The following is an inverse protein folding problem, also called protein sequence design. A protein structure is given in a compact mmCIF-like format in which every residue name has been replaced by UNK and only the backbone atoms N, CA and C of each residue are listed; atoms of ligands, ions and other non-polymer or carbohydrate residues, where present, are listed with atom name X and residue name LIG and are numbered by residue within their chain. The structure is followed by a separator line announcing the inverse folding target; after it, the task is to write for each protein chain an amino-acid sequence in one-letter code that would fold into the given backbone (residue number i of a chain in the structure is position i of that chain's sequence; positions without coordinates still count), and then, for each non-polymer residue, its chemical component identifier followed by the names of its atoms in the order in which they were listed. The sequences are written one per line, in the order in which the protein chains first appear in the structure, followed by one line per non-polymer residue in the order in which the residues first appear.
data_IF_998703212416
#
_entry.id   IF_998703212416
#
_cell.length_a   1.000
_cell.length_b   1.000
_cell.length_c   1.000
_cell.angle_alpha   90.00
_cell.angle_beta   90.00
_cell.angle_gamma   90.00
#
_symmetry.space_group_name_H-M   'P 1'
#
loop_
_entity.id
_entity.type
_entity.pdbx_description
1 polymer ?
#
# COMPACT_ATOMS: atom_id res chain seq x y z
N UNK A 1 -31.08 -5.32 48.76
CA UNK A 1 -31.44 -5.79 47.03
C UNK A 1 -30.12 -5.80 46.26
N UNK A 2 -29.04 -4.76 46.06
CA UNK A 2 -27.71 -5.33 45.89
C UNK A 2 -27.06 -6.72 45.91
N UNK A 3 -27.14 -7.07 47.29
CA UNK A 3 -26.92 -8.64 47.79
C UNK A 3 -27.64 -9.47 48.19
N UNK A 4 -29.05 -9.38 47.61
CA UNK A 4 -29.78 -10.49 47.70
C UNK A 4 -29.38 -11.00 45.90
N UNK A 5 -29.50 -9.40 45.47
CA UNK A 5 -28.85 -10.30 43.83
C UNK A 5 -27.89 -10.90 43.41
N UNK A 6 -26.70 -10.51 44.06
CA UNK A 6 -25.51 -11.14 44.26
C UNK A 6 -25.68 -12.83 44.66
N UNK A 7 -26.13 -12.67 45.65
CA UNK A 7 -26.27 -13.90 46.34
C UNK A 7 -27.09 -15.13 45.41
N UNK A 8 -28.38 -14.67 44.87
CA UNK A 8 -29.16 -15.64 43.63
C UNK A 8 -28.43 -15.69 42.58
N UNK A 9 -27.65 -14.80 42.06
CA UNK A 9 -27.01 -15.11 41.25
C UNK A 9 -25.69 -15.47 41.23
N UNK A 10 -24.86 -16.35 42.42
CA UNK A 10 -23.75 -17.15 42.45
C UNK A 10 -24.63 -17.98 43.04
N UNK A 11 -25.94 -18.02 43.77
CA UNK A 11 -26.05 -19.62 43.30
C UNK A 11 -26.72 -20.28 42.48
N UNK A 12 -27.71 -19.29 41.34
CA UNK A 12 -27.63 -19.90 40.03
C UNK A 12 -26.52 -20.09 39.28
N UNK A 13 -25.45 -19.45 39.38
CA UNK A 13 -24.11 -19.94 38.71
C UNK A 13 -23.73 -21.33 39.51
N UNK A 14 -23.64 -21.47 40.08
CA UNK A 14 -22.99 -23.01 40.93
C UNK A 14 -24.60 -24.19 40.84
N UNK A 15 -25.51 -24.04 40.41
CA UNK A 15 -26.29 -24.87 39.88
C UNK A 15 -26.99 -25.12 38.64
N UNK A 16 -25.70 -24.40 37.92
CA UNK A 16 -25.64 -24.59 36.86
C UNK A 16 -25.96 -25.51 35.85
N UNK A 17 -25.24 -26.95 36.70
CA UNK A 17 -25.77 -28.43 36.35
C UNK A 17 -27.24 -29.18 36.39
N UNK A 18 -27.58 -28.20 37.08
CA UNK A 18 -29.68 -28.83 36.70
C UNK A 18 -30.30 -28.26 35.56
N UNK A 19 -31.46 -28.92 35.48
CA UNK A 19 -32.18 -29.00 34.04
C UNK A 19 -32.94 -27.57 34.62
N UNK A 20 -32.77 -26.23 34.00
CA UNK A 20 -33.09 -24.83 33.71
C UNK A 20 -34.39 -24.99 34.43
N UNK A 21 -35.61 -25.96 34.47
CA UNK A 21 -36.26 -26.02 35.35
C UNK A 21 -36.03 -25.95 36.49
N UNK A 22 -35.53 -27.13 36.97
CA UNK A 22 -35.44 -27.47 38.67
C UNK A 22 -34.24 -26.21 39.14
N UNK A 23 -33.63 -25.66 38.40
CA UNK A 23 -32.63 -24.45 39.07
C UNK A 23 -33.14 -22.85 38.88
N UNK A 24 -34.29 -23.03 38.20
CA UNK A 24 -35.72 -22.15 38.46
C UNK A 24 -36.17 -21.87 39.58
N UNK A 25 -36.64 -23.27 39.83
CA UNK A 25 -37.72 -23.62 41.17
C UNK A 25 -36.72 -23.42 42.40
N UNK A 26 -35.58 -23.96 42.54
CA UNK A 26 -34.91 -23.78 43.66
C UNK A 26 -34.23 -22.14 43.70
N UNK A 27 -33.88 -21.32 43.00
CA UNK A 27 -33.93 -19.50 43.09
C UNK A 27 -34.93 -19.26 43.22
N UNK A 28 -36.36 -19.44 42.32
CA UNK A 28 -37.62 -19.10 43.24
C UNK A 28 -37.87 -18.76 44.67
N UNK A 29 -37.53 -20.58 45.11
CA UNK A 29 -37.58 -21.03 46.27
C UNK A 29 -36.89 -19.83 47.67
N UNK A 30 -35.71 -19.79 46.72
CA UNK A 30 -34.28 -19.06 48.18
C UNK A 30 -35.31 -17.40 48.10
N UNK A 31 -35.48 -16.95 46.73
CA UNK A 31 -36.47 -15.30 46.33
C UNK A 31 -37.55 -15.50 48.02
N UNK A 32 -38.23 -16.51 47.52
CA UNK A 32 -39.21 -16.49 48.07
C UNK A 32 -39.05 -16.34 50.04
N UNK A 33 -38.43 -16.98 50.42
CA UNK A 33 -38.16 -17.22 51.24
C UNK A 33 -37.33 -15.77 52.14
N UNK A 34 -36.20 -14.91 51.18
CA UNK A 34 -35.77 -13.91 51.37
C UNK A 34 -36.85 -12.97 51.73
N UNK A 35 -38.02 -13.05 50.77
CA UNK A 35 -38.86 -11.72 50.94
C UNK A 35 -39.89 -11.96 51.95
N UNK A 36 -39.69 -13.35 52.08
CA UNK A 36 -41.23 -13.51 53.79
C UNK A 36 -40.30 -12.94 54.96
N UNK A 37 -38.75 -13.39 54.84
CA UNK A 37 -37.77 -13.45 56.56
C UNK A 37 -37.59 -11.20 56.54
N UNK A 38 -37.98 -10.49 54.67
CA UNK A 38 -37.70 -9.02 54.70
C UNK A 38 -38.72 -8.53 55.12
N UNK A 39 -40.06 -9.21 54.85
CA UNK A 39 -41.16 -8.76 55.06
C UNK A 39 -41.82 -8.86 56.45
N UNK A 40 -41.22 -9.84 57.45
CA UNK A 40 -40.96 -10.01 58.99
C UNK A 40 -40.02 -9.13 59.65
N UNK A 41 -39.57 -8.09 58.50
CA UNK A 41 -38.43 -7.06 59.63
C UNK A 41 -37.21 -7.49 59.55
N UNK A 42 -36.62 -8.42 59.09
CA UNK A 42 -35.39 -8.81 59.40
C UNK A 42 -34.65 -7.64 58.06
N UNK A 43 -33.55 -7.52 58.37
CA UNK A 43 -32.47 -6.93 57.77
C UNK A 43 -32.00 -7.60 56.10
N UNK A 44 -31.93 -7.75 55.11
CA UNK A 44 -31.29 -8.23 54.14
C UNK A 44 -30.36 -8.80 54.34
N UNK A 45 -29.01 -8.29 54.75
CA UNK A 45 -27.94 -8.58 55.74
C UNK A 45 -27.80 -9.75 56.34
N UNK A 46 -28.66 -9.51 57.70
CA UNK A 46 -28.68 -11.20 58.27
C UNK A 46 -29.70 -12.03 57.86
N UNK A 47 -30.40 -11.72 56.85
CA UNK A 47 -30.99 -12.97 56.11
C UNK A 47 -30.06 -13.58 55.02
N UNK A 48 -28.84 -13.20 54.63
CA UNK A 48 -28.18 -13.35 53.55
C UNK A 48 -27.40 -14.09 54.51
N UNK A 49 -26.51 -13.58 55.55
CA UNK A 49 -25.51 -14.70 56.78
C UNK A 49 -26.19 -15.88 57.52
N UNK A 50 -27.39 -15.41 57.38
CA UNK A 50 -28.39 -16.71 57.74
C UNK A 50 -28.58 -18.17 57.02
N UNK A 51 -27.82 -17.94 56.13
CA UNK A 51 -27.92 -18.78 54.47
C UNK A 51 -26.50 -19.71 54.72
N UNK A 52 -26.52 -20.93 54.32
CA UNK A 52 -25.29 -21.57 53.93
C UNK A 52 -24.65 -20.60 52.37
N UNK A 53 -23.42 -20.63 52.43
CA UNK A 53 -22.66 -20.36 51.03
C UNK A 53 -23.27 -21.17 50.18
N UNK A 54 -23.86 -20.04 48.90
CA UNK A 54 -24.05 -20.82 47.77
C UNK A 54 -23.56 -22.13 47.46
N UNK A 55 -22.48 -22.53 47.68
CA UNK A 55 -21.35 -23.33 46.96
C UNK A 55 -21.85 -24.53 47.87
N UNK A 56 -21.93 -24.79 49.06
CA UNK A 56 -22.39 -25.41 49.92
C UNK A 56 -24.30 -25.92 49.81
N UNK A 57 -24.89 -25.29 49.79
CA UNK A 57 -26.35 -25.31 48.80
C UNK A 57 -26.35 -25.68 47.49
N UNK A 58 -25.36 -25.18 47.03
CA UNK A 58 -25.77 -26.07 45.60
C UNK A 58 -25.25 -27.74 45.73
N UNK A 59 -23.75 -27.77 46.74
CA UNK A 59 -23.14 -29.18 47.10
C UNK A 59 -24.32 -30.44 47.81
N UNK A 60 -25.55 -29.92 48.61
CA UNK A 60 -26.26 -30.71 49.01
C UNK A 60 -27.66 -30.95 47.67
N UNK A 61 -27.26 -29.63 47.25
CA UNK A 61 -29.02 -30.24 46.19
C UNK A 61 -28.63 -31.23 45.29
N UNK A 62 -26.75 -30.99 44.76
CA UNK A 62 -26.62 -32.09 43.88
C UNK A 62 -26.15 -33.51 44.43
N UNK A 63 -26.37 -33.31 45.80
CA UNK A 63 -25.93 -34.81 46.47
C UNK A 63 -27.67 -35.46 46.56
N UNK A 64 -28.81 -34.94 47.01
CA UNK A 64 -30.00 -34.96 47.34
C UNK A 64 -30.42 -35.67 45.59
N UNK A 65 -30.27 -34.86 44.91
CA UNK A 65 -30.70 -35.01 43.56
C UNK A 65 -29.57 -36.13 42.68
N UNK A 66 -28.98 -36.87 43.28
CA UNK A 66 -27.55 -38.18 43.03
C UNK A 66 -26.83 -37.75 41.75
N UNK A 67 -26.73 -36.63 41.64
CA UNK A 67 -26.25 -35.84 40.70
C UNK A 67 -24.67 -36.04 40.49
N UNK A 68 -23.60 -36.37 39.88
CA UNK A 68 -22.44 -36.84 39.90
C UNK A 68 -21.52 -35.74 39.07
N UNK A 69 -21.45 -34.26 40.06
CA UNK A 69 -20.81 -33.19 39.88
C UNK A 69 -19.59 -33.63 39.03
N UNK A 70 -18.50 -34.48 38.98
CA UNK A 70 -17.78 -34.99 38.42
C UNK A 70 -17.47 -35.18 36.92
N UNK A 71 -18.46 -35.92 36.72
CA UNK A 71 -19.16 -36.71 35.15
C UNK A 71 -19.69 -35.39 34.52
N UNK A 72 -20.53 -34.79 35.20
CA UNK A 72 -21.03 -33.33 34.49
C UNK A 72 -20.20 -32.41 34.08
N UNK A 73 -18.76 -32.47 35.30
CA UNK A 73 -17.88 -31.41 35.02
C UNK A 73 -16.98 -32.19 33.44
N UNK A 74 -16.77 -32.95 33.79
CA UNK A 74 -15.90 -33.52 32.69
C UNK A 74 -16.33 -33.90 30.87
N UNK A 75 -17.91 -33.45 31.14
CA UNK A 75 -18.74 -33.46 30.24
C UNK A 75 -18.73 -31.83 29.47
N UNK A 76 -18.80 -31.00 30.35
CA UNK A 76 -19.03 -29.76 29.42
C UNK A 76 -17.35 -29.38 29.58
N UNK A 77 -16.29 -30.04 30.00
CA UNK A 77 -14.90 -29.52 29.79
C UNK A 77 -15.26 -30.03 28.37
N UNK A 78 -14.89 -31.59 28.08
CA UNK A 78 -14.98 -31.97 26.57
C UNK A 78 -15.71 -31.47 25.32
N UNK A 79 -16.93 -30.56 25.77
CA UNK A 79 -17.83 -30.04 24.84
C UNK A 79 -17.29 -28.64 24.40
N UNK A 80 -16.81 -28.12 25.67
CA UNK A 80 -16.16 -26.89 25.56
C UNK A 80 -15.09 -26.55 24.78
N UNK A 81 -13.97 -28.06 24.88
CA UNK A 81 -12.39 -28.18 24.72
C UNK A 81 -12.70 -28.36 23.27
N UNK A 82 -13.67 -28.81 22.61
CA UNK A 82 -13.77 -29.40 21.27
C UNK A 82 -14.51 -28.42 20.68
N UNK A 83 -14.85 -27.02 20.68
CA UNK A 83 -15.27 -25.50 20.61
C UNK A 83 -14.19 -25.05 20.42
N UNK A 84 -13.42 -24.28 21.64
CA UNK A 84 -12.45 -23.87 21.56
C UNK A 84 -11.54 -24.16 20.77
N UNK A 85 -11.02 -25.36 21.03
CA UNK A 85 -9.98 -26.13 19.94
C UNK A 85 -10.59 -25.78 18.31
N UNK A 86 -11.49 -26.07 17.77
CA UNK A 86 -12.05 -25.74 16.34
C UNK A 86 -12.48 -24.06 16.16
N UNK A 87 -12.21 -23.34 17.16
CA UNK A 87 -12.28 -21.69 17.52
C UNK A 87 -10.95 -21.46 17.49
N UNK A 88 -9.99 -22.00 17.87
CA UNK A 88 -8.63 -21.95 17.90
C UNK A 88 -7.89 -22.10 16.28
N UNK A 89 -8.22 -23.27 16.01
CA UNK A 89 -7.93 -23.57 14.49
C UNK A 89 -8.29 -22.87 13.54
N UNK A 90 -9.63 -22.71 13.74
CA UNK A 90 -10.25 -21.95 12.51
C UNK A 90 -9.60 -20.00 12.67
N UNK A 91 -8.75 -19.85 13.24
CA UNK A 91 -8.60 -18.79 13.23
C UNK A 91 -7.02 -18.45 12.77
N UNK A 92 -6.51 -19.60 12.38
CA UNK A 92 -4.83 -19.87 11.95
C UNK A 92 -4.97 -19.83 10.46
N UNK A 93 -5.99 -19.98 9.55
CA UNK A 93 -5.77 -19.71 8.29
C UNK A 93 -5.80 -18.16 7.81
N UNK A 94 -6.76 -17.61 8.73
CA UNK A 94 -6.47 -15.61 8.63
C UNK A 94 -5.37 -15.51 9.44
N UNK A 95 -4.55 -15.84 9.94
CA UNK A 95 -3.29 -15.59 10.19
C UNK A 95 -1.81 -15.58 9.52
N UNK A 96 -2.32 -16.60 8.90
CA UNK A 96 -1.27 -17.16 7.69
C UNK A 96 -1.20 -15.83 6.64
N UNK A 97 -2.92 -15.33 6.62
CA UNK A 97 -2.77 -14.81 5.65
C UNK A 97 -2.21 -12.89 5.99
N UNK A 98 -2.92 -12.99 7.24
CA UNK A 98 -2.16 -11.81 8.07
C UNK A 98 -0.78 -11.66 8.40
N UNK A 99 0.36 -12.55 8.18
CA UNK A 99 1.49 -12.81 8.27
C UNK A 99 1.90 -12.47 6.86
N UNK A 100 1.19 -13.14 6.13
CA UNK A 100 1.95 -12.59 4.53
C UNK A 100 1.90 -11.21 4.37
N UNK A 101 0.51 -10.65 4.46
CA UNK A 101 0.27 -8.68 4.79
C UNK A 101 1.79 -8.27 5.06
N UNK A 102 2.51 -8.65 6.28
CA UNK A 102 3.55 -8.37 6.98
C UNK A 102 5.22 -8.57 6.38
N UNK A 103 4.78 -9.60 5.73
CA UNK A 103 5.52 -9.87 4.89
C UNK A 103 6.44 -9.10 3.43
N UNK A 104 5.29 -8.89 2.90
CA UNK A 104 4.69 -8.25 1.67
C UNK A 104 4.88 -6.84 2.08
N UNK A 105 4.65 -6.07 3.86
CA UNK A 105 5.18 -4.26 3.62
C UNK A 105 6.80 -4.16 3.90
N UNK A 106 7.46 -5.78 4.35
CA UNK A 106 9.21 -6.11 5.04
C UNK A 106 9.47 -5.36 3.49
N UNK A 107 8.98 -6.85 2.69
CA UNK A 107 9.70 -6.46 1.28
C UNK A 107 9.41 -5.71 0.14
N UNK A 108 8.20 -4.65 0.87
CA UNK A 108 7.84 -3.42 -0.03
C UNK A 108 9.28 -2.49 -0.02
N UNK A 109 9.07 -2.11 1.38
CA UNK A 109 9.94 -1.55 2.44
C UNK A 109 11.53 -1.61 1.82
N UNK A 110 11.65 -2.86 2.20
CA UNK A 110 13.33 -3.20 1.75
C UNK A 110 14.08 -3.01 -0.21
N UNK A 111 12.63 -3.42 -1.26
CA UNK A 111 12.93 -2.68 -2.52
C UNK A 111 12.90 -1.58 -2.46
N UNK A 112 11.97 -0.23 -1.96
CA UNK A 112 12.29 1.13 -1.45
C UNK A 112 13.59 1.16 -1.65
N UNK A 113 14.54 0.95 -0.66
CA UNK A 113 15.50 1.05 -0.57
C UNK A 113 16.76 0.50 -1.53
N UNK A 114 16.34 -0.16 -2.14
CA UNK A 114 17.19 -0.66 -3.47
C UNK A 114 17.04 0.24 -4.56
N UNK A 115 15.56 0.63 -4.43
CA UNK A 115 15.16 1.20 -5.84
C UNK A 115 15.25 2.72 -5.89
N UNK A 116 15.24 3.32 -5.19
CA UNK A 116 15.50 4.64 -4.97
C UNK A 116 17.31 5.08 -5.41
N UNK A 117 18.20 4.42 -4.91
CA UNK A 117 19.53 4.23 -5.45
C UNK A 117 19.34 3.91 -7.26
N UNK A 118 18.79 3.11 -7.63
CA UNK A 118 18.78 2.79 -8.84
C UNK A 118 17.97 4.02 -9.25
N UNK A 119 16.59 4.75 -8.72
CA UNK A 119 15.97 5.73 -9.19
C UNK A 119 16.54 6.94 -9.87
N UNK A 120 17.83 7.61 -8.54
CA UNK A 120 18.66 8.39 -8.83
C UNK A 120 19.88 8.43 -9.92
N UNK A 121 20.41 7.06 -10.15
CA UNK A 121 21.14 7.32 -11.16
C UNK A 121 20.29 7.17 -12.45
N UNK A 122 18.91 6.53 -12.70
CA UNK A 122 18.06 7.02 -13.91
C UNK A 122 17.81 8.62 -13.86
N UNK A 123 17.28 9.19 -13.35
CA UNK A 123 16.90 10.20 -13.80
C UNK A 123 18.47 11.42 -14.19
N UNK A 124 19.64 11.14 -13.43
CA UNK A 124 21.09 11.29 -14.10
C UNK A 124 21.07 11.09 -15.83
N UNK A 125 20.80 9.86 -15.96
CA UNK A 125 21.16 9.11 -17.41
C UNK A 125 20.10 9.88 -18.32
N UNK A 126 18.85 10.00 -17.83
CA UNK A 126 17.62 9.86 -18.61
C UNK A 126 17.29 11.53 -18.62
N UNK A 127 17.94 12.95 -17.81
CA UNK A 127 17.01 13.94 -17.99
C UNK A 127 18.45 14.82 -17.82
N UNK A 128 17.98 15.95 -18.54
CA UNK A 128 18.84 17.28 -18.39
C UNK A 128 19.06 17.36 -16.72
N UNK A 129 20.85 18.58 -16.25
CA UNK A 129 20.62 18.86 -15.16
C UNK A 129 19.77 19.11 -14.30
N UNK A 130 18.67 20.40 -14.94
CA UNK A 130 17.71 20.72 -13.87
C UNK A 130 16.65 20.06 -13.59
N UNK A 131 16.17 19.43 -14.45
CA UNK A 131 15.23 18.04 -14.13
C UNK A 131 15.66 16.97 -13.24
N UNK A 132 16.81 16.32 -13.98
CA UNK A 132 17.55 15.54 -12.30
C UNK A 132 17.92 15.97 -11.48
N UNK A 133 17.65 17.25 -11.13
CA UNK A 133 17.59 17.48 -9.52
C UNK A 133 16.54 16.95 -8.91
N UNK A 134 15.60 18.05 -9.53
CA UNK A 134 14.15 17.61 -9.16
C UNK A 134 14.08 16.06 -8.42
N UNK A 135 13.95 15.32 -9.87
CA UNK A 135 13.88 13.70 -9.44
C UNK A 135 14.62 13.20 -8.51
N UNK A 136 15.96 13.72 -8.37
CA UNK A 136 16.75 13.52 -7.44
C UNK A 136 16.36 13.56 -5.83
N UNK A 137 15.54 14.82 -6.06
CA UNK A 137 15.46 15.01 -4.24
C UNK A 137 13.79 14.49 -4.16
N UNK A 138 13.31 14.46 -4.76
CA UNK A 138 11.75 13.44 -4.81
C UNK A 138 12.30 12.24 -4.70
N UNK A 139 13.56 11.43 -5.00
CA UNK A 139 13.56 9.69 -4.75
C UNK A 139 14.21 10.03 -3.03
N UNK A 140 15.24 11.04 -3.10
CA UNK A 140 15.81 11.18 -1.59
C UNK A 140 14.83 11.34 -0.75
N UNK A 141 13.70 11.88 -1.02
CA UNK A 141 13.10 12.01 0.59
C UNK A 141 12.08 11.05 0.19
N UNK A 142 10.87 10.81 -0.71
CA UNK A 142 9.64 9.98 -1.24
C UNK A 142 9.94 8.80 -0.89
N UNK A 143 10.94 7.85 -1.78
CA UNK A 143 11.08 6.30 -1.37
C UNK A 143 11.45 6.22 -0.45
N UNK A 144 12.47 6.93 0.66
CA UNK A 144 12.57 6.70 1.75
C UNK A 144 11.80 6.66 3.15
N UNK A 145 10.69 8.11 3.15
CA UNK A 145 9.89 8.09 3.57
C UNK A 145 8.51 7.00 3.65
N UNK A 146 8.31 6.40 2.37
CA UNK A 146 7.68 5.25 2.21
C UNK A 146 7.91 4.03 2.66
N UNK A 147 9.34 3.75 2.46
CA UNK A 147 10.17 2.73 3.03
C UNK A 147 9.87 2.34 4.74
N UNK A 148 10.42 3.85 4.82
CA UNK A 148 10.01 3.71 6.62
C UNK A 148 8.72 3.70 7.16
N UNK A 149 7.60 4.03 6.38
CA UNK A 149 6.00 3.88 6.46
C UNK A 149 5.77 2.13 6.29
N UNK A 150 6.36 1.63 5.28
CA UNK A 150 5.62 0.23 4.86
C UNK A 150 6.59 -0.32 5.87
N UNK A 151 7.60 -0.43 6.75
CA UNK A 151 8.25 -0.87 7.92
C UNK A 151 7.43 -0.81 8.99
N UNK A 152 7.19 0.10 9.51
CA UNK A 152 6.45 0.47 10.58
C UNK A 152 4.54 -0.17 10.55
N UNK A 153 4.36 -0.25 9.30
CA UNK A 153 2.73 -1.28 9.05
C UNK A 153 2.96 -2.42 9.12
N UNK A 154 3.82 -2.87 8.74
CA UNK A 154 4.70 -4.19 9.27
C UNK A 154 4.84 -4.54 10.10
N UNK A 155 5.83 -4.04 11.00
CA UNK A 155 6.14 -3.81 12.39
C UNK A 155 4.82 -4.10 13.32
N UNK A 156 3.98 -3.12 13.25
CA UNK A 156 2.22 -3.10 13.84
C UNK A 156 1.78 -4.44 13.28
N UNK A 157 1.54 -4.51 12.29
CA UNK A 157 0.72 -5.99 11.80
C UNK A 157 1.32 -7.15 12.47
N UNK A 158 2.96 -7.65 12.46
CA UNK A 158 3.07 -8.22 13.18
C UNK A 158 3.40 -8.44 14.72
N UNK A 159 3.45 -7.66 15.16
CA UNK A 159 2.63 -7.33 16.97
C UNK A 159 1.75 -7.69 17.02
N UNK A 160 0.45 -7.23 16.27
CA UNK A 160 -1.07 -7.82 16.15
C UNK A 160 -0.83 -9.00 15.70
N UNK A 161 -0.36 -9.76 14.72
CA UNK A 161 -0.33 -11.33 14.64
C UNK A 161 0.22 -12.05 15.93
N UNK A 162 1.19 -11.60 16.44
CA UNK A 162 2.07 -12.23 17.73
C UNK A 162 0.88 -12.02 18.65
N UNK A 163 0.11 -11.54 18.89
CA UNK A 163 -1.14 -11.20 19.75
C UNK A 163 -2.21 -12.19 19.27
N UNK A 164 -2.40 -11.88 18.91
CA UNK A 164 -3.56 -12.64 17.88
C UNK A 164 -3.11 -14.58 17.92
N UNK A 165 -1.82 -14.68 17.72
CA UNK A 165 -1.45 -16.00 17.58
C UNK A 165 -1.18 -16.55 19.05
N UNK A 166 -1.20 -15.56 20.24
CA UNK A 166 -0.82 -16.29 21.46
C UNK A 166 -2.29 -16.44 22.06
N UNK A 167 -3.50 -15.63 21.31
CA UNK A 167 -4.57 -15.37 21.77
C UNK A 167 -5.15 -16.54 21.49
N UNK A 168 -4.92 -17.67 20.27
CA UNK A 168 -5.49 -19.10 19.20
C UNK A 168 -4.37 -19.86 20.10
N UNK A 169 -3.48 -19.56 20.66
CA UNK A 169 -2.81 -21.09 21.29
C UNK A 169 -3.50 -20.82 22.83
N UNK A 170 -3.71 -19.99 23.39
CA UNK A 170 -4.87 -19.97 24.47
C UNK A 170 -6.15 -20.27 24.68
N UNK A 171 -6.40 -20.26 23.54
CA UNK A 171 -8.13 -20.76 22.88
C UNK A 171 -7.60 -22.53 23.49
N UNK A 172 -6.48 -22.87 22.37
CA UNK A 172 -6.16 -24.54 22.21
C UNK A 172 -5.91 -24.83 23.28
N UNK A 173 -5.25 -24.72 23.95
CA UNK A 173 -4.08 -25.36 25.32
C UNK A 173 -5.95 -25.15 26.47
N UNK A 174 -6.54 -24.14 26.46
CA UNK A 174 -7.64 -24.52 27.88
C UNK A 174 -7.32 -23.54 28.52
N UNK A 175 -6.24 -22.77 28.78
CA UNK A 175 -5.49 -21.62 29.98
C UNK A 175 -5.95 -21.06 29.96
N UNK A 176 -6.62 -20.25 31.30
CA UNK A 176 -7.43 -18.81 31.68
C UNK A 176 -5.79 -18.09 30.97
N UNK A 177 -6.73 -16.74 30.27
CA UNK A 177 -5.65 -15.85 29.90
C UNK A 177 -5.35 -15.16 31.17
N UNK A 178 -3.72 -15.10 31.20
CA UNK A 178 -3.48 -14.47 32.62
C UNK A 178 -3.24 -12.96 31.61
N UNK A 179 -3.94 -12.09 32.13
CA UNK A 179 -3.69 -10.44 31.33
C UNK A 179 -2.50 -10.02 31.40
N UNK A 180 -1.70 -10.02 30.35
CA UNK A 180 -0.25 -9.98 30.54
C UNK A 180 -0.23 -8.45 30.50
N UNK A 181 -0.17 -8.01 31.76
CA UNK A 181 0.33 -6.29 31.46
C UNK A 181 1.89 -6.56 31.88
N UNK A 182 2.69 -6.99 30.44
CA UNK A 182 3.52 -6.31 30.72
C UNK A 182 3.84 -5.12 29.18
N UNK A 183 3.83 -4.44 30.15
CA UNK A 183 4.07 -3.00 28.95
C UNK A 183 6.08 -2.77 29.32
N UNK A 184 6.01 -3.33 27.93
CA UNK A 184 7.43 -3.07 27.63
C UNK A 184 8.07 -1.48 27.74
N UNK A 185 7.92 -1.12 28.93
CA UNK A 185 8.65 0.14 29.18
C UNK A 185 10.46 -0.19 29.23
N UNK A 186 10.73 0.83 28.51
CA UNK A 186 12.08 1.44 28.60
C UNK A 186 13.18 0.38 27.58
N UNK A 187 13.28 1.13 26.31
CA UNK A 187 14.35 1.41 25.83
C UNK A 187 14.05 1.87 24.36
N UNK A 188 13.56 3.50 24.26
CA UNK A 188 13.58 4.23 23.46
C UNK A 188 13.21 5.85 22.90
N UNK A 189 13.79 6.36 23.87
CA UNK A 189 13.80 8.18 23.84
C UNK A 189 14.45 8.50 22.59
N UNK A 190 16.27 7.81 22.65
CA UNK A 190 16.94 7.61 21.90
C UNK A 190 16.84 7.59 20.05
N UNK A 191 15.98 6.37 19.69
CA UNK A 191 15.58 5.88 18.58
C UNK A 191 14.79 6.86 18.13
N UNK A 192 13.47 7.54 18.77
CA UNK A 192 12.45 8.45 18.53
C UNK A 192 12.91 9.65 17.94
N UNK A 193 14.29 9.88 18.62
CA UNK A 193 14.83 11.57 18.03
C UNK A 193 15.51 11.50 17.22
N UNK A 194 16.20 10.32 16.98
CA UNK A 194 16.99 9.72 15.28
C UNK A 194 15.77 9.88 14.33
N UNK A 195 14.47 8.83 14.23
CA UNK A 195 13.03 8.68 13.49
C UNK A 195 12.91 10.08 13.62
N UNK A 196 12.69 11.26 14.18
CA UNK A 196 11.84 12.37 14.09
C UNK A 196 13.00 13.46 13.17
N UNK A 197 14.53 13.54 13.19
CA UNK A 197 15.09 14.10 12.42
C UNK A 197 14.89 13.24 11.24
N UNK A 198 15.34 11.89 10.92
CA UNK A 198 15.33 11.48 9.44
C UNK A 198 13.90 11.48 8.57
N UNK A 199 13.01 11.79 9.47
CA UNK A 199 11.97 11.78 8.73
C UNK A 199 11.85 13.37 8.72
N UNK A 200 11.90 13.92 9.13
CA UNK A 200 11.96 16.16 9.28
C UNK A 200 12.70 15.64 7.66
N UNK A 201 14.58 15.49 7.81
CA UNK A 201 15.47 15.51 6.44
C UNK A 201 14.48 15.11 5.17
N UNK A 202 13.90 13.45 5.11
CA UNK A 202 13.44 13.67 4.13
C UNK A 202 12.10 13.88 3.58
N UNK A 203 11.21 14.86 4.70
CA UNK A 203 10.02 15.23 4.28
C UNK A 203 10.54 16.42 3.56
N UNK A 204 11.79 17.52 3.77
CA UNK A 204 12.58 18.39 3.43
C UNK A 204 12.55 17.53 1.47
N UNK A 205 13.40 17.20 1.73
CA UNK A 205 13.69 16.66 0.38
C UNK A 205 12.59 16.17 -0.57
N UNK A 206 11.45 15.92 0.09
CA UNK A 206 10.15 15.44 -0.82
C UNK A 206 9.39 16.76 -1.06
N UNK A 207 9.49 17.73 -0.12
CA UNK A 207 9.02 18.96 -0.68
C UNK A 207 9.91 19.58 -1.80
N UNK A 208 11.04 20.12 -1.69
CA UNK A 208 11.83 20.18 -2.34
C UNK A 208 12.22 19.51 -3.81
N UNK A 209 11.70 17.89 -3.97
CA UNK A 209 11.58 17.14 -4.68
C UNK A 209 10.32 17.53 -5.29
N UNK A 210 9.24 17.43 -4.97
CA UNK A 210 8.11 18.14 -5.67
C UNK A 210 7.90 19.40 -6.01
N UNK A 211 8.61 20.54 -5.38
CA UNK A 211 9.33 21.83 -6.32
C UNK A 211 9.65 21.27 -7.27
N UNK A 212 11.40 20.95 -7.50
CA UNK A 212 11.68 21.01 -8.34
C UNK A 212 11.32 20.10 -9.74
N UNK A 213 9.98 18.78 -9.24
CA UNK A 213 9.79 18.37 -10.14
C UNK A 213 8.56 18.79 -11.20
N UNK A 214 7.75 19.76 -10.41
CA UNK A 214 6.30 20.32 -10.90
C UNK A 214 6.59 22.13 -11.03
N UNK A 215 7.44 22.95 -10.34
CA UNK A 215 7.41 23.90 -10.68
C UNK A 215 7.82 24.35 -12.27
N UNK A 216 6.76 24.15 -12.70
CA UNK A 216 6.81 25.57 -14.13
C UNK A 216 6.84 24.26 -15.10
N UNK A 217 6.62 24.34 -16.91
CA UNK A 217 6.10 23.50 -17.59
C UNK A 217 7.61 23.01 -18.23
N UNK A 218 8.75 23.44 -18.06
CA UNK A 218 9.84 22.21 -18.29
C UNK A 218 10.13 21.25 -17.51
N UNK A 219 9.83 20.81 -16.33
CA UNK A 219 10.03 20.27 -15.17
C UNK A 219 9.48 18.92 -15.55
N UNK A 220 9.86 17.85 -15.11
CA UNK A 220 9.51 16.35 -15.44
C UNK A 220 8.09 16.10 -15.31
N UNK A 221 7.36 16.58 -14.03
CA UNK A 221 6.15 16.40 -13.74
C UNK A 221 5.32 17.39 -14.19
N UNK A 222 5.59 18.91 -14.75
CA UNK A 222 5.41 20.36 -14.96
C UNK A 222 4.60 19.75 -16.29
N UNK A 223 6.14 19.17 -17.50
CA UNK A 223 5.60 18.21 -18.58
C UNK A 223 4.44 17.93 -18.93
N UNK A 224 4.25 16.41 -18.19
CA UNK A 224 3.43 15.79 -17.86
C UNK A 224 1.79 16.28 -17.78
N UNK A 225 1.90 17.04 -16.83
CA UNK A 225 0.73 18.05 -16.68
C UNK A 225 0.41 18.59 -17.91
N UNK A 226 1.26 19.74 -18.15
CA UNK A 226 0.87 20.81 -19.38
C UNK A 226 0.67 20.08 -20.51
N UNK A 227 1.23 18.52 -21.38
CA UNK A 227 1.44 18.17 -21.75
C UNK A 227 2.20 18.43 -22.99
N UNK A 228 2.91 19.05 -22.58
CA UNK A 228 4.25 20.00 -23.36
C UNK A 228 5.75 18.98 -23.12
N UNK A 229 6.45 19.17 -24.13
CA UNK A 229 7.93 18.54 -23.96
C UNK A 229 8.51 19.61 -23.40
N UNK A 230 10.04 18.88 -22.48
CA UNK A 230 10.51 19.55 -22.35
C UNK A 230 11.96 20.16 -22.33
N UNK A 231 12.29 19.62 -23.67
CA UNK A 231 13.16 20.12 -24.92
C UNK A 231 12.88 19.84 -26.21
N UNK A 232 13.01 20.72 -26.81
CA UNK A 232 13.30 21.08 -28.24
C UNK A 232 13.91 21.64 -29.50
N UNK A 233 14.45 20.16 -30.03
CA UNK A 233 15.77 20.61 -31.00
C UNK A 233 15.02 20.69 -32.42
N UNK A 234 15.62 21.50 -33.53
CA UNK A 234 15.31 21.48 -34.82
C UNK A 234 16.66 21.43 -35.71
N UNK A 235 16.47 20.57 -36.31
CA UNK A 235 17.39 20.01 -37.75
C UNK A 235 17.12 20.23 -38.74
N UNK A 236 18.00 21.06 -38.96
CA UNK A 236 18.07 21.65 -40.93
C UNK A 236 18.25 20.82 -41.73
N UNK A 237 17.59 19.82 -42.69
CA UNK A 237 18.17 18.93 -43.26
C UNK A 237 18.18 19.62 -45.16
N UNK A 238 19.66 19.37 -45.57
CA UNK A 238 19.56 20.19 -46.93
C UNK A 238 19.41 19.06 -47.60
N UNK A 239 18.32 18.86 -48.84
CA UNK A 239 18.09 17.83 -49.92
C UNK A 239 18.69 18.49 -51.32
N UNK A 240 19.03 19.84 -51.77
CA UNK A 240 19.49 20.60 -52.85
C UNK A 240 20.10 19.54 -53.91
N UNK A 241 20.94 18.60 -53.48
CA UNK A 241 22.00 17.68 -54.29
C UNK A 241 20.76 16.54 -55.13
N UNK A 242 19.67 16.27 -54.14
CA UNK A 242 18.35 15.26 -54.38
C UNK A 242 17.43 16.42 -55.75
N UNK A 243 17.44 17.71 -55.57
CA UNK A 243 16.91 17.96 -56.52
C UNK A 243 17.52 18.50 -58.23
N UNK A 244 19.05 18.74 -57.65
CA UNK A 244 19.48 18.92 -59.19
C UNK A 244 19.77 17.93 -59.74
N UNK A 245 19.22 16.09 -59.46
CA UNK A 245 19.55 15.13 -60.37
C UNK A 245 18.28 14.87 -61.01
N UNK A 246 17.06 15.70 -61.08
CA UNK A 246 15.87 15.77 -62.01
C UNK A 246 14.93 16.39 -61.94
N UNK A 247 14.86 17.00 -63.44
CA UNK A 247 14.11 17.98 -63.88
C UNK A 247 12.59 18.36 -63.41
N UNK A 248 12.30 18.68 -62.27
CA UNK A 248 10.26 19.18 -61.44
C UNK A 248 9.77 18.03 -61.38
N UNK A 249 10.33 16.82 -61.20
CA UNK A 249 9.12 15.58 -60.14
C UNK A 249 8.99 15.76 -58.81
N UNK A 250 7.79 16.12 -58.44
CA UNK A 250 7.49 16.18 -57.15
C UNK A 250 8.30 15.04 -56.22
N UNK A 251 8.98 15.33 -55.63
CA UNK A 251 9.79 14.46 -54.67
C UNK A 251 8.91 13.63 -53.44
N UNK A 252 8.52 13.25 -53.51
CA UNK A 252 7.51 11.83 -52.39
C UNK A 252 8.17 11.41 -51.07
N UNK A 253 8.43 12.39 -49.96
CA UNK A 253 8.69 12.03 -48.44
C UNK A 253 7.82 10.42 -47.87
N UNK A 254 8.35 10.24 -47.43
CA UNK A 254 7.76 8.88 -46.44
C UNK A 254 8.50 8.98 -44.98
N UNK A 255 7.34 9.42 -44.18
CA UNK A 255 7.79 9.21 -42.49
C UNK A 255 6.94 7.99 -41.67
N UNK A 256 7.04 7.07 -42.72
CA UNK A 256 6.48 6.07 -41.68
C UNK A 256 7.59 5.59 -40.68
N UNK A 257 8.29 5.59 -40.85
CA UNK A 257 10.08 5.26 -40.00
C UNK A 257 9.99 6.24 -38.72
N UNK A 258 9.82 7.21 -38.91
CA UNK A 258 9.58 7.92 -37.84
C UNK A 258 8.67 8.16 -36.69
N UNK A 259 7.25 7.54 -37.89
CA UNK A 259 6.54 7.47 -36.99
C UNK A 259 6.67 5.76 -35.81
N UNK A 260 7.37 4.70 -36.13
CA UNK A 260 7.73 3.90 -35.63
C UNK A 260 8.65 4.26 -34.03
N UNK A 261 9.45 5.37 -34.18
CA UNK A 261 9.92 6.48 -33.37
C UNK A 261 9.27 7.26 -32.16
N UNK A 262 8.15 7.38 -32.76
CA UNK A 262 6.95 8.71 -32.47
C UNK A 262 5.84 8.30 -32.24
N UNK A 263 5.40 8.05 -30.64
CA UNK A 263 4.36 7.72 -29.62
C UNK A 263 3.24 8.59 -29.96
N UNK A 264 3.45 9.73 -29.89
CA UNK A 264 2.90 10.94 -30.55
C UNK A 264 3.18 11.77 -31.31
N UNK A 265 2.35 11.42 -32.39
CA UNK A 265 2.00 12.36 -33.59
C UNK A 265 2.98 13.26 -34.32
N UNK A 266 2.98 12.48 -35.81
CA UNK A 266 3.78 13.40 -37.03
C UNK A 266 2.82 14.66 -37.49
N UNK A 267 3.39 16.18 -36.95
CA UNK A 267 2.80 17.16 -37.55
C UNK A 267 3.54 17.24 -38.69
N UNK A 268 2.83 16.72 -39.95
CA UNK A 268 3.37 17.99 -41.26
C UNK A 268 2.70 19.18 -41.81
N UNK A 269 3.66 19.72 -41.73
CA UNK A 269 3.35 21.68 -42.11
C UNK A 269 3.84 21.62 -43.05
N UNK A 270 2.71 21.22 -44.07
CA UNK A 270 3.17 21.09 -45.86
C UNK A 270 3.07 22.34 -46.27
N UNK A 271 3.82 23.57 -46.89
CA UNK A 271 3.52 24.75 -47.48
C UNK A 271 3.61 24.23 -49.30
N UNK A 272 2.91 25.11 -49.99
CA UNK A 272 2.45 24.51 -51.71
C UNK A 272 3.78 25.00 -52.36
N UNK A 273 5.00 25.40 -51.85
CA UNK A 273 6.42 25.65 -52.37
C UNK A 273 7.33 24.87 -52.04
N UNK A 274 8.29 23.74 -52.33
CA UNK A 274 9.48 23.18 -51.85
C UNK A 274 10.61 23.51 -51.92
N UNK A 275 11.07 24.18 -51.31
CA UNK A 275 12.36 25.21 -51.32
C UNK A 275 13.50 24.05 -51.39
N UNK A 276 14.84 23.55 -51.20
CA UNK A 276 15.68 22.75 -50.74
C UNK A 276 16.64 22.55 -49.27
N UNK A 277 15.59 22.71 -48.31
CA UNK A 277 15.14 22.60 -47.36
C UNK A 277 14.48 22.10 -46.39
N UNK A 278 14.65 20.94 -45.64
CA UNK A 278 14.06 20.32 -45.03
C UNK A 278 13.89 20.76 -43.45
N UNK A 279 13.31 21.65 -42.28
CA UNK A 279 13.53 21.01 -41.18
C UNK A 279 12.57 20.38 -40.14
N UNK A 280 13.47 19.62 -39.75
CA UNK A 280 12.62 18.41 -38.22
C UNK A 280 12.56 19.10 -37.45
N UNK A 281 11.69 19.63 -36.57
CA UNK A 281 11.63 19.82 -35.28
C UNK A 281 11.60 18.66 -34.51
N UNK A 282 12.21 18.43 -33.26
CA UNK A 282 12.21 17.10 -32.45
C UNK A 282 11.50 18.01 -30.95
N UNK A 283 10.51 17.87 -30.35
CA UNK A 283 9.93 17.92 -28.92
C UNK A 283 10.36 16.68 -28.39
N UNK A 284 10.68 16.70 -27.36
CA UNK A 284 11.36 15.26 -26.03
C UNK A 284 11.07 15.84 -24.55
N UNK A 285 11.32 15.03 -23.93
CA UNK A 285 11.09 14.71 -22.84
C UNK A 285 12.95 14.37 -22.08
N UNK A 286 13.52 13.80 -22.69
CA UNK A 286 15.04 13.45 -22.31
C UNK A 286 15.96 14.13 -22.64
N UNK A 287 17.00 13.81 -22.12
CA UNK A 287 18.63 14.58 -22.32
C UNK A 287 19.10 14.73 -23.82
N UNK A 288 19.20 15.83 -24.20
CA UNK A 288 19.39 16.68 -25.04
C UNK A 288 20.67 15.91 -25.99
N UNK A 289 21.84 15.39 -25.35
CA UNK A 289 22.99 14.37 -26.17
C UNK A 289 22.32 12.78 -26.46
N UNK A 290 21.74 12.31 -25.98
CA UNK A 290 21.06 11.24 -26.91
C UNK A 290 20.86 11.65 -28.19
N UNK A 291 21.99 11.39 -29.13
CA UNK A 291 21.61 12.31 -30.76
C UNK A 291 20.57 11.37 -31.35
N UNK A 292 19.59 11.75 -31.68
CA UNK A 292 18.97 11.18 -33.06
C UNK A 292 19.56 12.05 -34.21
N UNK A 293 20.33 11.04 -34.79
CA UNK A 293 20.86 11.98 -36.73
C UNK A 293 19.84 11.09 -37.37
N UNK A 294 19.51 11.95 -38.33
CA UNK A 294 18.65 11.67 -39.39
C UNK A 294 19.22 11.53 -40.94
N UNK A 295 19.31 10.62 -41.88
CA UNK A 295 19.19 10.49 -43.07
C UNK A 295 18.24 10.00 -44.23
N UNK A 296 18.18 10.82 -44.77
CA UNK A 296 17.39 10.68 -46.49
C UNK A 296 18.04 9.37 -46.65
N UNK A 297 16.98 8.40 -46.95
CA UNK A 297 17.58 7.04 -47.93
C UNK A 297 16.62 7.36 -49.57
N UNK A 298 17.13 7.22 -50.41
CA UNK A 298 16.00 7.12 -51.83
C UNK A 298 15.51 5.56 -51.70
N UNK A 299 14.46 5.57 -51.97
CA UNK A 299 13.84 3.77 -52.18
C UNK A 299 14.68 3.69 -53.77
N UNK A 300 14.45 2.15 -53.60
CA UNK A 300 14.79 1.53 -55.50
C UNK A 300 13.87 2.17 -55.85
N UNK A 301 12.65 2.08 -55.86
CA UNK A 301 11.80 3.23 -56.62
C UNK A 301 12.15 3.98 -56.90
N UNK A 302 12.42 4.55 -57.83
CA UNK A 302 12.87 6.04 -58.31
C UNK A 302 11.28 6.58 -57.86
N UNK A 303 11.69 7.85 -57.11
CA UNK A 303 10.75 8.80 -56.74
C UNK A 303 10.42 9.16 -55.14
N UNK A 304 10.82 8.52 -54.25
CA UNK A 304 10.44 8.04 -53.37
C UNK A 304 11.48 8.20 -51.88
N UNK A 305 11.61 8.82 -51.24
CA UNK A 305 12.66 9.18 -50.39
C UNK A 305 12.28 8.83 -48.87
N UNK A 306 13.09 8.10 -47.92
CA UNK A 306 12.55 7.66 -46.40
C UNK A 306 13.64 8.64 -45.37
N UNK A 307 13.35 9.28 -44.96
CA UNK A 307 13.51 9.85 -43.28
C UNK A 307 13.74 8.76 -42.36
N UNK A 308 14.85 8.71 -42.52
CA UNK A 308 14.62 7.44 -40.89
C UNK A 308 16.12 7.95 -39.87
N UNK A 309 16.47 7.45 -39.28
CA UNK A 309 16.73 7.83 -38.16
C UNK A 309 18.43 7.08 -38.19
N UNK A 310 19.08 6.97 -38.24
CA UNK A 310 20.92 6.75 -38.51
C UNK A 310 21.29 5.99 -37.37
N UNK A 311 21.09 6.42 -35.95
CA UNK A 311 21.98 6.06 -34.94
C UNK A 311 20.66 6.36 -33.60
N UNK A 312 19.83 5.67 -33.43
CA UNK A 312 18.94 5.22 -32.13
C UNK A 312 19.81 4.97 -31.33
N UNK A 313 21.02 5.73 -30.27
CA UNK A 313 21.54 4.88 -29.01
C UNK A 313 20.32 4.73 -28.14
N UNK A 314 19.95 3.32 -27.53
CA UNK A 314 18.94 3.18 -27.10
C UNK A 314 17.61 3.48 -26.71
N UNK A 315 16.82 2.38 -27.41
CA UNK A 315 15.39 1.85 -26.86
C UNK A 315 15.25 1.68 -25.64
N UNK A 316 15.42 2.73 -24.77
CA UNK A 316 14.99 2.82 -23.44
C UNK A 316 13.42 3.14 -23.12
N UNK A 317 12.70 2.27 -23.39
CA UNK A 317 11.42 1.45 -23.01
C UNK A 317 11.27 1.49 -21.96
N UNK A 318 11.60 2.69 -21.01
CA UNK A 318 11.44 3.11 -19.09
C UNK A 318 10.24 3.58 -19.27
N UNK A 319 9.49 2.95 -18.15
CA UNK A 319 8.22 3.46 -18.14
C UNK A 319 7.17 3.72 -19.22
N UNK A 320 6.81 3.30 -20.40
CA UNK A 320 5.35 3.70 -20.87
C UNK A 320 5.35 5.16 -21.70
N UNK A 321 6.63 5.79 -20.61
CA UNK A 321 6.23 7.51 -21.11
C UNK A 321 6.86 8.01 -22.05
N UNK A 322 5.60 8.33 -23.22
CA UNK A 322 5.72 8.83 -24.66
C UNK A 322 6.97 9.93 -24.93
N UNK A 323 8.18 9.71 -25.63
CA UNK A 323 9.07 10.98 -25.21
C UNK A 323 9.15 11.91 -26.18
N UNK A 324 8.78 11.38 -27.18
CA UNK A 324 9.10 12.61 -28.36
C UNK A 324 8.06 12.60 -29.27
N UNK A 325 8.06 13.85 -30.20
CA UNK A 325 6.95 14.12 -31.13
C UNK A 325 7.66 15.09 -32.01
N UNK A 326 7.61 14.47 -33.26
CA UNK A 326 8.13 15.04 -34.09
C UNK A 326 7.27 15.92 -34.98
N UNK A 327 8.07 17.10 -35.52
CA UNK A 327 7.33 18.34 -36.30
C UNK A 327 8.15 18.68 -37.63
N UNK A 328 7.29 18.12 -38.96
CA UNK A 328 8.32 18.48 -39.89
C UNK A 328 7.88 19.49 -40.64
N UNK A 329 8.63 20.42 -41.61
CA UNK A 329 8.03 21.95 -41.55
C UNK A 329 8.71 21.96 -42.90
N UNK A 330 8.11 21.97 -44.38
CA UNK A 330 8.72 22.50 -45.42
C UNK A 330 8.84 24.32 -45.67
N UNK A 331 9.69 24.65 -46.41
CA UNK A 331 9.81 25.47 -45.88
C UNK A 331 10.47 27.15 -44.73
N UNK A 332 11.37 26.65 -44.06
CA UNK A 332 11.59 27.38 -42.60
C UNK A 332 11.61 29.00 -42.50
N UNK A 333 11.50 29.98 -43.65
CA UNK A 333 11.54 30.75 -43.32
C UNK A 333 10.40 31.86 -43.07
N UNK A 334 9.04 31.04 -43.07
CA UNK A 334 7.87 31.89 -42.96
C UNK A 334 7.08 30.70 -42.04
N UNK A 335 7.32 29.87 -41.57
CA UNK A 335 6.71 29.97 -40.20
C UNK A 335 7.21 29.79 -39.13
N UNK A 336 6.90 31.18 -38.24
CA UNK A 336 7.25 31.28 -36.58
C UNK A 336 6.92 29.83 -35.85
N UNK A 337 7.43 29.62 -35.00
CA UNK A 337 7.87 28.76 -34.40
C UNK A 337 7.27 29.53 -32.17
#
# INVERSE_FOLDING_TARGET
MKIEILFLKNLEKQLRFLKPKDREDFISNYRLQIYDRYKSGESTTDIINSFESPESIASNIYQELEIDIKKEKAKEYKSSGLAKMLLGLSTILPQILVFLFSIIFFTTSFVLIVGFLFSLVLFWLNFETLQAIGGTFLSLGLLPLLAILFFYIGIEIYKFEKLFFKISIELVVGREMEIYNKTDKVKSKKNKIIIIILLSVFSLFTFAGVIGTFAGPKTIGGASLSGNMINTKTDTLNYSSFMETKDNEKLNFNYSFLRDYSWYKINLIEDKELKSELKVKRDYNFKSSLNFDYEIKQDKNFNNYHLQPVNVSLNLKIFNISSIIFTITYNPDEVKF
#
